data_IF_501097253354
#
_entry.id   IF_501097253354
#
_cell.length_a   1.000
_cell.length_b   1.000
_cell.length_c   1.000
_cell.angle_alpha   90.00
_cell.angle_beta   90.00
_cell.angle_gamma   90.00
#
_symmetry.space_group_name_H-M   'P 1'
#
loop_
_entity.id
_entity.type
_entity.pdbx_description
1 polymer ?
#
# COMPACT_ATOMS: atom_id res chain seq x y z
N UNK A 1 12.01 -0.94 -20.75
CA UNK A 1 13.18 -1.14 -19.92
C UNK A 1 13.15 0.28 -18.85
N UNK A 2 13.24 0.99 -17.97
CA UNK A 2 13.57 1.72 -17.24
C UNK A 2 14.84 1.60 -16.58
N UNK A 3 15.33 2.85 -16.26
CA UNK A 3 16.91 3.46 -15.66
C UNK A 3 16.38 3.02 -14.48
N UNK A 4 17.47 2.74 -13.90
CA UNK A 4 17.28 2.09 -12.56
C UNK A 4 17.60 3.48 -11.97
N UNK A 5 18.67 4.18 -12.10
CA UNK A 5 19.08 5.97 -11.36
C UNK A 5 18.45 6.52 -12.32
N UNK A 6 17.76 7.84 -11.80
CA UNK A 6 17.53 8.89 -12.42
C UNK A 6 18.38 9.81 -12.73
N UNK A 7 18.54 10.83 -13.38
CA UNK A 7 19.26 12.09 -13.57
C UNK A 7 19.46 13.37 -12.41
N UNK A 8 18.83 12.77 -11.00
CA UNK A 8 18.96 13.59 -9.83
C UNK A 8 19.71 13.14 -9.13
N UNK A 9 19.74 11.63 -9.13
CA UNK A 9 20.59 10.41 -8.49
C UNK A 9 22.32 10.94 -9.39
N UNK A 10 22.29 10.70 -10.50
CA UNK A 10 23.42 11.36 -10.72
C UNK A 10 24.27 12.64 -11.22
N UNK A 11 23.38 12.98 -11.11
CA UNK A 11 23.78 15.13 -11.43
C UNK A 11 23.80 15.69 -10.20
N UNK A 12 23.13 14.97 -9.40
CA UNK A 12 22.62 15.71 -7.84
C UNK A 12 21.39 17.21 -7.88
N UNK A 13 21.17 17.41 -8.86
CA UNK A 13 20.38 18.38 -9.55
C UNK A 13 19.43 18.10 -9.89
N UNK A 14 18.12 19.10 -10.12
CA UNK A 14 17.18 19.46 -10.71
C UNK A 14 17.03 19.68 -12.02
N UNK A 15 16.26 18.97 -12.87
CA UNK A 15 16.17 19.06 -14.65
C UNK A 15 15.13 19.93 -14.92
N UNK A 16 15.00 21.25 -15.52
CA UNK A 16 13.95 21.51 -16.11
C UNK A 16 13.64 20.66 -17.33
N UNK A 17 12.96 21.14 -17.89
CA UNK A 17 12.50 20.11 -19.31
C UNK A 17 13.49 20.38 -20.79
N UNK A 18 14.19 21.41 -20.46
CA UNK A 18 15.04 21.17 -21.55
C UNK A 18 16.42 20.82 -21.49
N UNK A 19 16.57 21.14 -19.94
CA UNK A 19 17.72 20.06 -19.38
C UNK A 19 17.71 18.71 -19.65
N UNK A 20 16.67 18.05 -19.28
CA UNK A 20 16.15 16.64 -19.16
C UNK A 20 16.12 16.09 -20.83
N UNK A 21 15.60 17.26 -21.94
CA UNK A 21 15.68 16.53 -23.15
C UNK A 21 17.23 16.44 -23.23
N UNK A 22 17.87 17.46 -23.28
CA UNK A 22 19.34 17.88 -23.68
C UNK A 22 19.99 16.01 -23.04
N UNK A 23 19.97 16.07 -21.68
CA UNK A 23 20.40 14.93 -21.07
C UNK A 23 20.07 13.59 -21.73
N UNK A 24 18.60 13.35 -22.34
CA UNK A 24 18.24 12.14 -22.99
C UNK A 24 19.36 12.07 -24.36
N UNK A 25 19.27 13.21 -24.87
CA UNK A 25 20.53 13.37 -26.00
C UNK A 25 21.71 12.98 -25.51
N UNK A 26 22.50 13.29 -24.74
CA UNK A 26 23.58 13.02 -24.40
C UNK A 26 24.12 11.67 -23.99
N UNK A 27 22.83 10.70 -22.73
CA UNK A 27 23.16 9.29 -22.81
C UNK A 27 22.59 8.43 -24.54
N UNK A 28 22.31 9.17 -25.02
CA UNK A 28 21.97 8.25 -26.85
C UNK A 28 23.40 8.43 -27.18
N UNK A 29 23.71 10.07 -27.05
CA UNK A 29 25.11 9.99 -28.03
C UNK A 29 26.44 9.01 -27.49
N UNK A 30 26.21 9.00 -26.25
CA UNK A 30 27.54 7.88 -25.32
C UNK A 30 27.06 6.49 -25.36
N UNK A 31 25.79 6.08 -25.25
CA UNK A 31 25.72 4.58 -25.73
C UNK A 31 24.81 4.02 -24.65
N UNK A 32 24.93 5.12 -23.44
CA UNK A 32 24.54 4.95 -22.21
C UNK A 32 24.02 3.73 -22.00
N UNK A 33 24.42 2.70 -20.97
CA UNK A 33 24.22 1.80 -20.52
C UNK A 33 24.15 -0.12 -21.93
N UNK A 34 25.13 0.88 -22.95
CA UNK A 34 25.23 0.40 -24.01
C UNK A 34 23.98 0.36 -25.06
N UNK A 35 22.98 1.54 -24.58
CA UNK A 35 21.85 1.69 -25.87
C UNK A 35 21.73 2.81 -25.81
N UNK A 36 21.31 3.26 -26.97
CA UNK A 36 21.31 4.99 -27.69
C UNK A 36 20.34 5.05 -28.40
N UNK A 37 18.77 4.39 -27.34
CA UNK A 37 17.39 4.67 -27.81
C UNK A 37 16.66 5.45 -27.02
N UNK A 38 17.32 5.65 -25.75
CA UNK A 38 16.75 6.29 -24.61
C UNK A 38 15.63 7.16 -25.04
N UNK A 39 14.35 7.64 -24.53
CA UNK A 39 13.48 8.46 -24.59
C UNK A 39 12.81 9.34 -23.30
N UNK A 40 12.42 9.95 -23.06
CA UNK A 40 11.51 10.60 -22.15
C UNK A 40 10.21 9.57 -22.40
N UNK A 41 9.51 9.13 -20.80
CA UNK A 41 8.30 8.20 -20.80
C UNK A 41 7.13 8.91 -21.02
N UNK A 42 6.04 8.57 -21.36
CA UNK A 42 4.52 8.89 -22.08
C UNK A 42 4.30 8.87 -20.88
N UNK A 43 2.85 9.76 -20.36
CA UNK A 43 2.09 10.04 -19.80
C UNK A 43 1.43 8.70 -19.09
N UNK A 44 1.10 8.06 -20.10
CA UNK A 44 0.44 6.71 -19.94
C UNK A 44 0.96 5.92 -19.36
N UNK A 45 2.55 5.34 -19.43
CA UNK A 45 3.66 5.18 -19.07
C UNK A 45 4.02 4.87 -17.29
N UNK A 46 3.92 6.37 -17.29
CA UNK A 46 3.96 7.14 -15.87
C UNK A 46 2.72 6.59 -15.10
N UNK A 47 1.70 6.73 -15.45
CA UNK A 47 0.24 5.94 -14.85
C UNK A 47 0.80 4.47 -14.37
N UNK A 48 0.95 3.53 -15.59
CA UNK A 48 0.96 2.20 -15.78
C UNK A 48 2.07 1.94 -14.49
N UNK A 49 3.24 2.60 -14.60
CA UNK A 49 4.28 3.12 -13.14
C UNK A 49 3.44 2.87 -11.69
N UNK A 50 2.94 4.20 -11.97
CA UNK A 50 2.07 4.11 -10.30
C UNK A 50 0.79 3.64 -10.23
N UNK A 51 0.26 3.06 -10.85
CA UNK A 51 -0.38 1.75 -10.50
C UNK A 51 -0.25 0.16 -9.98
N UNK A 52 1.52 -0.02 -10.45
CA UNK A 52 2.00 -0.54 -9.70
C UNK A 52 3.10 0.17 -8.58
N UNK A 53 2.38 0.28 -7.48
CA UNK A 53 3.01 1.21 -6.55
C UNK A 53 4.46 0.19 -5.69
N UNK A 54 3.57 -1.40 -5.99
CA UNK A 54 4.79 -1.83 -4.80
C UNK A 54 5.68 -2.29 -6.08
N UNK A 55 5.72 -2.67 -6.97
CA UNK A 55 6.86 -2.81 -7.75
C UNK A 55 7.73 -1.73 -7.67
N UNK A 56 7.35 -0.45 -7.89
CA UNK A 56 8.16 0.80 -8.01
C UNK A 56 8.78 0.78 -6.96
N UNK A 57 8.28 0.90 -5.87
CA UNK A 57 9.12 0.55 -4.76
C UNK A 57 10.21 -0.23 -4.05
N UNK A 58 10.24 -1.61 -4.82
CA UNK A 58 10.95 -2.85 -5.35
C UNK A 58 12.17 -2.17 -5.58
N UNK A 59 12.11 -1.97 -6.75
CA UNK A 59 12.78 -1.85 -8.34
C UNK A 59 13.49 -0.20 -8.48
N UNK A 60 12.60 0.57 -7.94
CA UNK A 60 13.35 2.21 -8.14
C UNK A 60 13.65 2.60 -6.83
N UNK A 61 12.91 2.38 -5.52
CA UNK A 61 13.35 2.64 -4.31
C UNK A 61 14.01 2.39 -3.36
N UNK A 62 14.36 0.47 -4.12
CA UNK A 62 15.40 -0.50 -2.67
C UNK A 62 14.65 -0.47 -1.72
N UNK A 63 13.57 0.12 -1.96
CA UNK A 63 12.60 -0.10 -0.34
C UNK A 63 11.89 -1.30 0.09
N UNK A 64 12.14 -1.84 1.20
CA UNK A 64 11.48 -3.38 1.72
C UNK A 64 10.09 -3.10 1.56
N UNK A 65 9.40 -4.28 0.76
CA UNK A 65 8.08 -4.60 0.09
C UNK A 65 7.47 -3.72 1.74
N UNK A 66 6.54 -3.03 1.32
CA UNK A 66 5.36 -2.48 2.65
C UNK A 66 4.99 -3.47 3.25
N UNK A 67 4.83 -4.63 4.27
CA UNK A 67 4.17 -5.43 4.42
C UNK A 67 2.47 -5.01 3.59
N UNK A 68 1.88 -6.05 3.31
CA UNK A 68 0.49 -5.67 2.92
C UNK A 68 -0.25 -5.80 4.51
N UNK A 69 -0.63 -4.38 4.74
CA UNK A 69 -1.46 -4.06 6.04
C UNK A 69 -2.93 -5.65 5.67
N UNK A 70 -2.25 -6.92 6.21
CA UNK A 70 -3.03 -7.86 6.16
C UNK A 70 -3.97 -7.54 7.79
N UNK A 71 -5.03 -7.71 8.48
CA UNK A 71 -4.89 -7.79 9.74
C UNK A 71 -4.30 -8.16 10.86
N UNK A 72 -3.10 -9.02 10.08
CA UNK A 72 -1.97 -9.36 11.03
C UNK A 72 -0.91 -8.88 11.71
N UNK A 73 -1.02 -7.24 11.74
CA UNK A 73 -0.90 -6.39 13.07
C UNK A 73 -1.38 -6.34 14.10
N UNK A 74 -2.00 -7.26 14.36
CA UNK A 74 -2.99 -7.65 15.43
C UNK A 74 -1.52 -7.79 16.68
N UNK A 75 -1.39 -6.96 17.43
CA UNK A 75 -0.75 -7.86 18.86
C UNK A 75 -1.12 -8.48 19.33
N UNK A 76 0.33 -9.58 19.32
CA UNK A 76 0.35 -10.99 20.60
C UNK A 76 -0.48 -10.52 21.61
N UNK A 77 -1.34 -11.03 21.91
CA UNK A 77 -2.45 -11.16 23.32
C UNK A 77 -3.34 -10.38 23.31
N UNK A 78 -4.11 -10.10 22.04
CA UNK A 78 -5.62 -9.44 21.80
C UNK A 78 -6.24 -10.20 21.91
N UNK A 79 -7.98 -10.14 22.09
CA UNK A 79 -9.25 -11.25 22.13
C UNK A 79 -9.49 -11.71 20.86
N UNK A 80 -9.65 -12.63 20.66
CA UNK A 80 -10.54 -13.36 19.45
C UNK A 80 -12.26 -13.46 19.37
N UNK A 81 -12.77 -12.64 20.08
CA UNK A 81 -14.11 -12.30 19.86
C UNK A 81 -13.77 -10.46 20.17
N UNK A 82 -15.16 -10.05 19.19
CA UNK A 82 -15.41 -8.82 19.47
C UNK A 82 -16.84 -8.63 18.36
N UNK A 83 -17.34 -7.35 19.59
CA UNK A 83 -18.57 -6.90 19.33
C UNK A 83 -18.78 -6.54 17.60
N UNK A 84 -19.87 -6.68 16.94
CA UNK A 84 -20.35 -5.95 16.16
C UNK A 84 -21.59 -4.64 16.17
N UNK A 85 -21.31 -3.48 15.20
CA UNK A 85 -22.27 -3.41 15.34
C UNK A 85 -24.10 -3.59 15.21
N UNK A 86 -24.17 -4.55 14.41
CA UNK A 86 -25.25 -4.31 14.28
C UNK A 86 -25.80 -5.41 15.74
N UNK A 87 -27.57 -5.22 15.39
CA UNK A 87 -28.62 -5.98 16.36
C UNK A 87 -29.63 -6.45 15.70
N UNK A 88 -30.09 -6.97 16.49
CA UNK A 88 -31.15 -8.15 16.47
C UNK A 88 -31.94 -7.85 17.22
N UNK A 89 -33.38 -7.64 16.94
CA UNK A 89 -34.64 -7.10 17.76
C UNK A 89 -34.64 -5.54 18.53
N UNK A 90 -33.02 -4.65 18.61
CA UNK A 90 -32.76 -3.86 19.19
C UNK A 90 -32.47 -4.55 20.59
N UNK A 91 -32.34 -5.36 20.90
CA UNK A 91 -32.23 -6.37 22.30
C UNK A 91 -30.89 -7.03 22.72
N UNK A 92 -30.72 -7.47 20.96
CA UNK A 92 -29.43 -8.58 20.96
C UNK A 92 -28.12 -7.97 19.89
N UNK A 93 -27.09 -8.02 20.98
CA UNK A 93 -26.15 -7.74 20.21
C UNK A 93 -25.23 -9.18 19.58
N UNK A 94 -24.53 -8.74 17.97
CA UNK A 94 -23.79 -9.65 18.10
C UNK A 94 -21.99 -9.89 18.30
N UNK A 95 -21.77 -11.06 18.46
CA UNK A 95 -19.92 -11.57 19.32
C UNK A 95 -19.97 -12.29 18.09
N UNK A 96 -18.66 -11.83 17.33
CA UNK A 96 -18.02 -12.57 16.43
C UNK A 96 -16.49 -13.34 16.96
N UNK A 97 -16.34 -14.14 16.19
CA UNK A 97 -15.43 -15.16 17.22
C UNK A 97 -14.58 -15.47 15.94
N UNK A 98 -13.16 -15.47 16.01
CA UNK A 98 -11.53 -15.35 14.87
C UNK A 98 -10.81 -16.63 15.75
N UNK A 99 -10.18 -17.12 14.73
CA UNK A 99 -10.52 -17.41 13.37
C UNK A 99 -11.65 -18.17 13.08
N UNK A 100 -12.49 -19.00 13.69
CA UNK A 100 -13.26 -20.24 13.72
C UNK A 100 -14.60 -19.44 12.90
N UNK A 101 -14.69 -18.36 12.67
CA UNK A 101 -15.63 -17.37 12.09
C UNK A 101 -17.35 -18.11 12.89
N UNK A 102 -17.70 -17.57 14.08
CA UNK A 102 -18.46 -18.13 15.29
C UNK A 102 -19.26 -17.15 15.52
N UNK A 103 -20.21 -16.34 15.13
CA UNK A 103 -21.08 -15.73 15.54
C UNK A 103 -22.23 -16.01 16.66
N UNK A 104 -22.23 -15.22 17.72
CA UNK A 104 -23.43 -15.71 18.40
C UNK A 104 -24.20 -14.19 18.55
N UNK A 105 -25.19 -14.38 19.34
CA UNK A 105 -26.26 -13.47 19.63
C UNK A 105 -26.55 -13.12 20.91
N UNK A 106 -26.34 -12.37 21.60
CA UNK A 106 -26.43 -12.74 23.43
C UNK A 106 -27.18 -10.87 23.61
N UNK A 107 -28.31 -10.91 24.39
CA UNK A 107 -28.79 -9.92 25.18
C UNK A 107 -28.11 -8.53 25.97
N UNK A 108 -28.28 -7.99 25.47
CA UNK A 108 -27.45 -6.85 25.47
C UNK A 108 -27.60 -6.22 27.44
N UNK A 109 -28.14 -6.90 28.08
CA UNK A 109 -28.85 -6.42 29.45
C UNK A 109 -27.97 -7.69 29.96
N UNK A 110 -27.72 -8.65 30.07
CA UNK A 110 -27.70 -9.98 30.25
C UNK A 110 -26.36 -10.17 30.49
N UNK A 111 -25.66 -9.83 28.76
CA UNK A 111 -24.24 -10.23 28.77
C UNK A 111 -23.36 -10.08 29.71
N UNK A 112 -22.60 -10.87 30.63
CA UNK A 112 -21.84 -10.96 31.79
C UNK A 112 -20.24 -11.03 31.30
N UNK A 113 -20.48 -11.64 30.13
CA UNK A 113 -19.11 -12.36 29.19
C UNK A 113 -18.44 -10.89 28.26
N UNK A 114 -17.60 -10.17 29.20
CA UNK A 114 -16.66 -9.26 28.65
C UNK A 114 -16.43 -9.54 27.02
N UNK A 115 -15.84 -8.89 26.03
CA UNK A 115 -15.32 -9.29 24.92
C UNK A 115 -14.59 -7.35 24.31
N UNK A 116 -13.32 -7.75 23.49
CA UNK A 116 -13.06 -6.59 23.23
C UNK A 116 -14.09 -5.81 22.37
N UNK A 117 -13.50 -4.99 22.12
CA UNK A 117 -14.16 -3.68 20.97
C UNK A 117 -12.95 -3.42 19.84
N UNK A 118 -13.30 -3.76 18.84
CA UNK A 118 -12.67 -2.97 17.48
C UNK A 118 -13.40 -2.33 16.71
N UNK A 119 -12.80 -0.81 16.86
CA UNK A 119 -12.79 0.16 15.83
C UNK A 119 -12.58 -0.13 14.73
N UNK A 120 -13.51 0.46 13.81
CA UNK A 120 -12.73 0.70 12.19
C UNK A 120 -13.31 2.39 11.59
N UNK A 121 -12.68 2.34 10.87
CA UNK A 121 -13.07 3.85 10.20
C UNK A 121 -12.84 3.34 9.13
N UNK A 122 -13.75 4.10 8.18
CA UNK A 122 -14.12 4.16 6.97
C UNK A 122 -12.60 5.79 6.39
N UNK A 123 -11.50 5.09 5.20
CA UNK A 123 -10.37 5.74 4.54
C UNK A 123 -11.19 6.62 3.51
N UNK A 124 -11.69 8.09 3.28
CA UNK A 124 -12.56 8.72 2.38
C UNK A 124 -11.33 8.61 1.34
#
# INVERSE_FOLDING_TARGET
MWVLRDSRQELGKWLNWEEGTAYVKACNEQNYLGFNDWRLPTKSEVRSLFRHQNEYREVFLNLPKKPARRVSNYQAGGETCVWTSETRYDSYAWKSYFPVMKEICVDQTVSTTGTSVRMVRDLD
#
